data_IF_975119319482
#
_entry.id   IF_975119319482
#
_cell.length_a   1.000
_cell.length_b   1.000
_cell.length_c   1.000
_cell.angle_alpha   90.00
_cell.angle_beta   90.00
_cell.angle_gamma   90.00
#
_symmetry.space_group_name_H-M   'P 1'
#
loop_
_entity.id
_entity.type
_entity.pdbx_description
1 polymer ?
#
# COMPACT_ATOMS: atom_id res chain seq x y z
N UNK A 1 21.39 12.69 9.26
CA UNK A 1 20.28 12.56 10.20
C UNK A 1 20.35 12.27 11.63
N UNK A 2 20.07 12.82 12.93
CA UNK A 2 20.11 12.60 13.88
C UNK A 2 19.15 11.34 14.06
N UNK A 3 19.90 10.16 15.24
CA UNK A 3 18.81 8.66 15.44
C UNK A 3 17.10 8.86 15.92
N UNK A 4 16.72 10.38 16.46
CA UNK A 4 15.94 11.03 17.13
C UNK A 4 15.23 11.17 15.46
N UNK A 5 15.58 11.92 14.69
CA UNK A 5 14.71 12.11 13.20
C UNK A 5 14.74 10.96 12.21
N UNK A 6 15.43 10.04 12.20
CA UNK A 6 15.45 8.61 11.21
C UNK A 6 13.85 7.85 12.29
N UNK A 7 13.57 7.53 13.64
CA UNK A 7 12.37 7.38 14.32
C UNK A 7 11.14 7.88 14.03
N UNK A 8 11.42 9.25 13.82
CA UNK A 8 10.52 10.49 13.68
C UNK A 8 9.61 9.70 12.29
N UNK A 9 10.57 9.79 11.35
CA UNK A 9 9.94 9.66 10.35
C UNK A 9 9.34 7.92 9.86
N UNK A 10 10.04 6.99 10.75
CA UNK A 10 10.12 5.68 10.52
C UNK A 10 8.18 5.25 11.17
N UNK A 11 7.76 6.02 12.65
CA UNK A 11 7.18 6.27 12.95
C UNK A 11 5.94 6.88 12.02
N UNK A 12 5.70 8.12 11.51
CA UNK A 12 5.57 8.83 10.25
C UNK A 12 4.88 8.03 8.74
N UNK A 13 6.02 7.48 8.34
CA UNK A 13 5.49 6.37 7.33
C UNK A 13 4.54 5.31 7.43
N UNK A 14 5.18 4.99 9.17
CA UNK A 14 4.40 3.34 9.22
C UNK A 14 2.79 3.81 9.43
N UNK A 15 2.80 5.36 9.70
CA UNK A 15 1.14 5.47 9.89
C UNK A 15 0.43 5.50 8.45
N UNK A 16 1.48 6.16 7.81
CA UNK A 16 1.02 6.64 6.24
C UNK A 16 1.02 4.64 5.23
N UNK A 17 1.34 3.86 5.51
CA UNK A 17 1.52 2.54 5.26
C UNK A 17 -0.04 2.07 5.79
N UNK A 18 -0.29 2.00 7.26
CA UNK A 18 -1.46 1.49 7.77
C UNK A 18 -2.72 2.35 7.12
N UNK A 19 -2.69 3.44 6.87
CA UNK A 19 -3.74 4.36 6.08
C UNK A 19 -4.10 3.72 4.39
N UNK A 20 -2.96 3.08 4.37
CA UNK A 20 -3.15 2.55 2.82
C UNK A 20 -3.39 1.43 2.21
N UNK A 21 -3.57 0.74 3.80
CA UNK A 21 -3.31 -0.72 3.82
C UNK A 21 -5.28 -0.95 3.97
N UNK A 22 -5.21 0.16 5.08
CA UNK A 22 -6.92 -0.08 5.10
C UNK A 22 -8.11 0.29 4.12
N UNK A 23 -7.24 1.51 3.51
CA UNK A 23 -7.85 1.98 1.88
C UNK A 23 -7.66 0.90 1.03
N UNK A 24 -6.99 -0.01 0.75
CA UNK A 24 -6.81 -0.76 0.01
C UNK A 24 -7.26 -2.28 0.11
N UNK A 25 -8.01 -2.72 1.90
CA UNK A 25 -8.57 -3.47 2.01
C UNK A 25 -10.56 -2.89 1.92
N UNK A 26 -10.68 -1.71 2.14
CA UNK A 26 -11.80 -1.40 2.10
C UNK A 26 -12.32 -1.52 0.78
N UNK A 27 -11.08 -1.05 -0.32
CA UNK A 27 -11.67 -0.94 -1.58
C UNK A 27 -11.85 -2.65 -2.28
N UNK A 28 -10.76 -3.27 -1.87
CA UNK A 28 -10.55 -4.98 -2.06
C UNK A 28 -11.76 -5.31 -1.77
N UNK A 29 -12.29 -5.31 -0.45
CA UNK A 29 -13.79 -6.04 0.17
C UNK A 29 -14.79 -5.14 -0.77
N UNK A 30 -14.83 -4.14 -1.23
CA UNK A 30 -15.78 -3.69 -2.32
C UNK A 30 -15.71 -4.28 -3.76
N UNK A 31 -14.62 -4.99 -4.40
CA UNK A 31 -14.02 -5.86 -5.19
C UNK A 31 -14.60 -7.23 -4.73
N UNK A 32 -14.32 -7.68 -3.89
CA UNK A 32 -14.46 -9.37 -3.55
C UNK A 32 -15.70 -9.59 -2.90
N UNK A 33 -16.13 -8.74 -1.93
CA UNK A 33 -17.24 -9.20 -1.58
C UNK A 33 -18.56 -8.72 -2.16
N UNK A 34 -18.63 -7.53 -3.22
CA UNK A 34 -20.23 -7.58 -4.15
C UNK A 34 -19.77 -7.61 -5.11
N UNK A 35 -18.74 -8.65 -6.06
CA UNK A 35 -19.07 -9.58 -6.99
C UNK A 35 -19.71 -10.58 -6.80
N UNK A 36 -20.60 -10.47 -6.21
CA UNK A 36 -21.98 -11.34 -6.23
C UNK A 36 -22.09 -11.98 -7.82
N UNK A 37 -22.41 -13.02 -8.21
CA UNK A 37 -23.18 -13.73 -9.76
C UNK A 37 -23.94 -12.70 -10.42
N UNK A 38 -24.84 -12.03 -9.67
CA UNK A 38 -26.18 -10.98 -9.66
C UNK A 38 -25.94 -10.04 -10.35
N UNK A 39 -24.79 -9.19 -10.98
CA UNK A 39 -24.50 -8.17 -11.79
C UNK A 39 -24.32 -7.91 -13.34
N UNK A 40 -24.13 -9.64 -13.56
CA UNK A 40 -23.96 -9.92 -14.85
C UNK A 40 -25.04 -9.42 -15.47
N UNK A 41 -26.27 -9.23 -14.98
CA UNK A 41 -27.89 -8.85 -15.55
C UNK A 41 -28.60 -7.52 -15.45
N UNK A 42 -27.89 -7.09 -14.72
CA UNK A 42 -28.68 -5.63 -13.48
C UNK A 42 -28.33 -4.34 -14.66
N UNK A 43 -27.94 -4.28 -15.73
CA UNK A 43 -27.96 -2.99 -16.46
C UNK A 43 -29.53 -3.28 -16.95
N UNK A 44 -30.16 -1.78 -16.24
CA UNK A 44 -31.49 -1.61 -16.66
C UNK A 44 -31.43 -0.99 -17.81
N UNK A 45 -32.67 -1.77 -18.55
CA UNK A 45 -33.15 -0.65 -19.62
C UNK A 45 -33.85 0.69 -19.64
N UNK A 46 -33.46 1.27 -19.35
CA UNK A 46 -33.57 2.66 -19.04
C UNK A 46 -32.65 4.28 -19.74
N UNK A 47 -33.40 4.64 -20.40
CA UNK A 47 -32.96 5.84 -20.84
C UNK A 47 -31.70 6.74 -20.19
N UNK A 48 -31.37 6.15 -19.09
CA UNK A 48 -30.43 6.72 -19.11
C UNK A 48 -29.06 5.59 -18.44
N UNK A 49 -28.11 5.27 -19.69
CA UNK A 49 -27.31 4.66 -20.01
C UNK A 49 -26.11 4.94 -18.97
N UNK A 50 -26.03 4.45 -18.31
CA UNK A 50 -25.11 4.21 -16.95
C UNK A 50 -24.13 3.03 -17.28
N UNK A 51 -22.76 3.28 -17.37
CA UNK A 51 -21.73 2.35 -17.77
C UNK A 51 -21.50 1.52 -16.10
N UNK A 52 -22.37 0.42 -16.41
CA UNK A 52 -22.75 -1.02 -15.64
C UNK A 52 -20.69 -1.90 -15.19
N UNK A 53 -19.52 -0.72 -16.18
CA UNK A 53 -18.50 -1.63 -16.10
C UNK A 53 -17.57 -0.57 -15.47
N UNK A 54 -18.18 0.93 -14.48
CA UNK A 54 -17.05 2.21 -14.07
C UNK A 54 -16.89 1.38 -12.63
N UNK A 55 -17.73 0.85 -11.92
CA UNK A 55 -17.64 0.48 -10.53
C UNK A 55 -16.43 -0.69 -10.36
N UNK A 56 -16.19 -1.86 -10.80
CA UNK A 56 -15.94 -3.50 -10.42
C UNK A 56 -13.99 -2.82 -10.43
N UNK A 57 -14.07 -2.50 -11.98
CA UNK A 57 -12.52 -1.80 -12.86
C UNK A 57 -11.78 -1.44 -11.77
N UNK A 58 -12.55 0.11 -11.25
CA UNK A 58 -11.94 0.85 -10.28
C UNK A 58 -11.95 0.90 -9.03
N UNK A 59 -12.68 -0.54 -8.41
CA UNK A 59 -12.68 -0.80 -7.26
C UNK A 59 -11.23 -1.56 -7.12
N UNK A 60 -10.96 -2.34 -8.49
CA UNK A 60 -10.19 -3.12 -8.17
C UNK A 60 -8.35 -2.50 -8.73
N UNK A 61 -8.99 -1.57 -9.56
CA UNK A 61 -6.92 -0.52 -9.49
C UNK A 61 -7.15 0.37 -8.70
N UNK A 62 -7.97 0.89 -7.68
CA UNK A 62 -7.58 1.51 -6.31
C UNK A 62 -7.30 0.78 -5.37
N UNK A 63 -7.55 -0.68 -5.42
CA UNK A 63 -7.19 -1.73 -4.52
C UNK A 63 -5.62 -2.06 -4.95
N UNK A 64 -5.52 -2.41 -6.16
CA UNK A 64 -3.64 -2.54 -6.21
C UNK A 64 -2.58 -1.11 -6.58
N UNK A 65 -3.67 -0.14 -6.40
CA UNK A 65 -2.67 1.30 -6.43
C UNK A 65 -2.52 1.59 -4.98
N UNK A 66 -3.43 1.59 -4.23
CA UNK A 66 -3.04 1.54 -2.85
C UNK A 66 -2.29 0.44 -1.95
N UNK A 67 -2.59 -0.79 -2.45
CA UNK A 67 -1.84 -1.85 -1.84
C UNK A 67 -0.19 -1.68 -2.49
N UNK A 68 -0.15 -1.29 -3.53
CA UNK A 68 0.84 -1.30 -4.53
C UNK A 68 1.59 -0.09 -3.71
N UNK A 69 1.37 0.79 -3.51
CA UNK A 69 2.04 2.03 -2.52
C UNK A 69 2.26 1.71 -1.05
N UNK A 70 1.32 0.81 -0.60
CA UNK A 70 1.77 0.19 0.49
C UNK A 70 2.82 -0.59 1.05
N UNK A 71 2.76 -1.60 -0.24
CA UNK A 71 3.97 -2.65 -0.24
C UNK A 71 5.43 -1.78 -0.50
N UNK A 72 5.41 -1.11 -1.41
CA UNK A 72 6.60 -0.10 -1.64
C UNK A 72 7.07 0.57 -0.41
N UNK A 73 6.33 1.71 0.21
CA UNK A 73 6.48 1.76 1.43
C UNK A 73 6.75 1.23 2.14
N UNK A 74 6.59 -0.04 2.58
CA UNK A 74 7.27 -0.85 3.68
C UNK A 74 8.87 -1.44 3.64
N UNK A 75 8.70 -1.69 1.59
CA UNK A 75 10.06 -2.13 1.39
C UNK A 75 11.02 -0.62 1.70
N UNK A 76 11.00 0.49 1.14
CA UNK A 76 11.44 1.51 1.29
C UNK A 76 12.03 2.08 2.70
N UNK A 77 11.26 1.25 3.91
CA UNK A 77 11.09 1.37 4.81
C UNK A 77 12.14 0.72 5.65
N UNK A 78 12.26 -0.58 5.44
CA UNK A 78 12.79 -1.77 5.45
C UNK A 78 14.38 -1.58 5.37
N UNK A 79 14.47 -0.97 3.71
CA UNK A 79 15.84 -0.90 2.98
C UNK A 79 16.63 0.55 4.00
N UNK A 80 15.72 1.26 4.49
CA UNK A 80 16.37 2.76 4.91
C UNK A 80 16.82 2.47 6.51
N UNK A 81 15.91 1.57 6.99
CA UNK A 81 16.25 0.49 8.27
C UNK A 81 17.59 0.18 8.40
N UNK A 82 17.69 -0.80 7.06
CA UNK A 82 18.62 -1.91 7.01
C UNK A 82 20.72 -1.14 6.69
N UNK A 83 20.37 0.09 5.86
CA UNK A 83 20.99 1.05 5.53
C UNK A 83 21.98 1.65 6.55
N UNK A 84 20.85 2.18 7.39
CA UNK A 84 21.36 2.87 8.31
C UNK A 84 22.10 2.19 9.65
N UNK A 85 21.42 0.74 9.60
CA UNK A 85 21.86 -0.52 10.71
C UNK A 85 23.39 -0.45 10.05
N UNK A 86 23.83 -0.73 9.00
CA UNK A 86 25.02 -1.21 8.31
C UNK A 86 26.02 -0.45 8.53
N UNK A 87 26.03 1.24 8.53
CA UNK A 87 26.66 2.48 8.68
C UNK A 87 26.80 2.79 9.97
N UNK A 88 26.59 2.08 11.09
CA UNK A 88 26.59 1.43 12.50
C UNK A 88 27.48 1.06 12.84
N UNK A 89 27.98 -0.17 12.00
CA UNK A 89 28.49 -0.78 12.55
C UNK A 89 30.07 -0.60 12.42
N UNK A 90 30.75 -0.76 13.79
CA UNK A 90 32.27 0.08 13.52
C UNK A 90 32.79 -1.23 12.84
N UNK A 91 33.84 -0.65 11.56
CA UNK A 91 34.59 -1.91 10.67
C UNK A 91 35.05 -2.98 11.66
N UNK A 92 35.38 -4.06 11.07
CA UNK A 92 35.79 -5.13 11.99
C UNK A 92 37.21 -5.28 12.32
N UNK A 93 37.59 -4.75 13.78
CA UNK A 93 38.61 -5.09 14.17
C UNK A 93 40.00 -5.67 13.56
N UNK A 94 39.59 -6.42 12.82
CA UNK A 94 40.70 -7.38 12.09
C UNK A 94 40.97 -6.80 10.96
N UNK A 95 41.19 -5.20 10.95
CA UNK A 95 41.31 -4.58 9.70
C UNK A 95 42.82 -3.81 10.29
N UNK A 96 43.26 -3.58 11.57
CA UNK A 96 44.63 -3.03 11.89
C UNK A 96 45.36 -4.28 12.31
N UNK A 97 45.81 -5.27 11.60
CA UNK A 97 46.86 -6.29 12.21
C UNK A 97 47.40 -6.63 10.84
#
# INVERSE_FOLDING_TARGET
MTKAGLWLNAVLATAGIVAFLVMAGFFGYKWLAHDEENRAYACGSGTRGGTCFEGETVNMVLTFVFGGIAVLGIVLLVHSIRHHRRAEEPAPRWRDI
#
